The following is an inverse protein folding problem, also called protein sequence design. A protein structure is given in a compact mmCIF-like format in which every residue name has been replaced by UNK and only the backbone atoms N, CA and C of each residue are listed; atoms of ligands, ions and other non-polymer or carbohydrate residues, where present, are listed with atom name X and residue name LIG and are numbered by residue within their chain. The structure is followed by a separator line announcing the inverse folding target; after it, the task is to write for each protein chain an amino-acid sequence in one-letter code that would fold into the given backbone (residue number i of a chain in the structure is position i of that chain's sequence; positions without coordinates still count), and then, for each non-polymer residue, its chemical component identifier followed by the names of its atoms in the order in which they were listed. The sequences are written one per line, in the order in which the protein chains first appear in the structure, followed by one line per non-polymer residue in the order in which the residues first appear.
data_IF_575787920110
#
_entry.id   IF_575787920110
#
_cell.length_a   1.000
_cell.length_b   1.000
_cell.length_c   1.000
_cell.angle_alpha   90.00
_cell.angle_beta   90.00
_cell.angle_gamma   90.00
#
_symmetry.space_group_name_H-M   'P 1'
#
loop_
_entity.id
_entity.type
_entity.pdbx_description
1 polymer ?
#
# COMPACT_ATOMS: atom_id res chain seq x y z
N UNK A 1 -10.32 -30.17 7.39
CA UNK A 1 -10.62 -29.64 8.12
C UNK A 1 -10.21 -28.26 8.54
N UNK A 2 -10.59 -27.05 8.52
CA UNK A 2 -10.23 -25.69 8.97
C UNK A 2 -9.25 -25.59 9.98
N UNK A 3 -7.96 -25.23 9.55
CA UNK A 3 -7.11 -25.14 11.11
C UNK A 3 -7.50 -24.25 12.02
N UNK A 4 -8.55 -23.36 11.89
CA UNK A 4 -9.18 -21.85 12.37
C UNK A 4 -10.54 -22.21 13.12
N UNK A 5 -10.97 -21.21 14.11
CA UNK A 5 -11.90 -21.28 14.38
C UNK A 5 -12.27 -19.92 15.04
N UNK A 6 -13.47 -19.83 13.98
CA UNK A 6 -13.95 -18.15 14.27
C UNK A 6 -15.29 -18.13 15.15
N UNK A 7 -15.37 -17.55 16.41
CA UNK A 7 -16.25 -17.08 17.31
C UNK A 7 -17.89 -17.05 16.40
N UNK A 8 -18.94 -17.98 17.37
CA UNK A 8 -19.92 -18.24 16.85
C UNK A 8 -20.91 -17.01 16.61
N UNK A 9 -20.43 -15.70 17.06
CA UNK A 9 -20.95 -14.61 17.14
C UNK A 9 -20.51 -14.21 16.06
N UNK A 10 -19.49 -14.03 15.56
CA UNK A 10 -19.05 -13.56 14.32
C UNK A 10 -19.49 -14.46 12.99
N UNK A 11 -19.40 -15.24 13.36
CA UNK A 11 -19.32 -16.66 12.02
C UNK A 11 -21.05 -16.26 11.60
N UNK A 12 -21.69 -15.45 12.38
CA UNK A 12 -23.32 -15.12 11.98
C UNK A 12 -23.39 -13.92 10.58
N UNK A 13 -21.66 -13.30 10.52
CA UNK A 13 -21.78 -12.32 9.72
C UNK A 13 -20.92 -12.44 8.09
N UNK A 14 -20.78 -14.10 7.99
CA UNK A 14 -20.35 -14.26 7.29
C UNK A 14 -21.06 -13.87 5.60
N UNK A 15 -22.17 -14.05 5.91
CA UNK A 15 -22.88 -13.63 4.58
C UNK A 15 -23.31 -12.25 4.39
N UNK A 16 -23.14 -11.51 5.44
CA UNK A 16 -23.00 -9.66 5.43
C UNK A 16 -21.35 -9.33 4.57
N UNK A 17 -20.54 -10.11 5.44
CA UNK A 17 -19.23 -9.43 5.09
C UNK A 17 -19.38 -10.11 3.06
N UNK A 18 -19.52 -11.17 2.86
CA UNK A 18 -19.25 -11.81 1.42
C UNK A 18 -20.04 -10.73 0.69
N UNK A 19 -21.41 -10.71 1.02
CA UNK A 19 -21.82 -9.17 0.29
C UNK A 19 -21.52 -8.13 0.08
N UNK A 20 -20.80 -7.48 1.20
CA UNK A 20 -20.54 -6.22 0.87
C UNK A 20 -18.89 -6.39 0.10
N UNK A 21 -18.49 -7.38 0.18
CA UNK A 21 -17.39 -7.52 -0.79
C UNK A 21 -17.71 -7.65 -1.99
N UNK A 22 -18.81 -8.23 -2.37
CA UNK A 22 -19.01 -8.80 -3.66
C UNK A 22 -19.91 -7.85 -4.35
N UNK A 23 -20.51 -6.34 -3.20
CA UNK A 23 -20.54 -4.83 -4.34
C UNK A 23 -19.78 -4.41 -4.58
N UNK A 24 -18.62 -4.21 -3.20
CA UNK A 24 -17.15 -3.36 -3.41
C UNK A 24 -16.75 -3.77 -4.86
N UNK A 25 -16.42 -4.78 -5.02
CA UNK A 25 -15.45 -5.61 -6.12
C UNK A 25 -16.49 -5.30 -7.50
N UNK A 26 -17.66 -4.82 -7.46
CA UNK A 26 -18.58 -4.35 -8.61
C UNK A 26 -18.32 -3.22 -9.22
N UNK A 27 -17.62 -2.43 -8.09
CA UNK A 27 -17.41 -1.13 -8.20
C UNK A 27 -16.14 -0.13 -8.27
N UNK A 28 -15.06 -1.13 -8.55
CA UNK A 28 -13.49 -0.47 -8.15
C UNK A 28 -13.72 0.52 -9.09
N UNK A 29 -12.91 1.81 -8.39
CA UNK A 29 -12.61 3.24 -8.98
C UNK A 29 -11.64 3.52 -8.36
N UNK A 30 -10.68 4.51 -9.61
CA UNK A 30 -9.46 5.09 -9.60
C UNK A 30 -8.69 5.53 -8.12
N UNK A 31 -7.76 5.21 -8.24
CA UNK A 31 -7.09 6.05 -6.78
C UNK A 31 -7.28 7.92 -6.80
N UNK A 32 -7.65 8.16 -5.78
CA UNK A 32 -8.02 9.44 -5.36
C UNK A 32 -9.44 9.98 -6.00
N UNK A 33 -10.10 9.02 -6.60
CA UNK A 33 -11.63 9.17 -7.01
C UNK A 33 -12.82 8.49 -6.92
N UNK A 34 -12.23 7.67 -5.35
CA UNK A 34 -13.33 6.66 -5.18
C UNK A 34 -14.32 7.08 -4.37
N UNK A 35 -15.34 7.76 -5.26
CA UNK A 35 -16.49 8.53 -4.66
C UNK A 35 -18.09 7.90 -4.28
N UNK A 36 -18.23 6.31 -5.08
CA UNK A 36 -18.88 5.80 -4.81
C UNK A 36 -18.50 4.37 -3.83
N UNK A 37 -17.48 4.39 -3.51
CA UNK A 37 -17.18 3.67 -2.83
C UNK A 37 -16.83 4.00 -1.45
N UNK A 38 -16.42 4.87 -1.11
CA UNK A 38 -16.43 5.86 0.07
C UNK A 38 -17.79 6.10 0.38
N UNK A 39 -18.54 6.69 -0.59
CA UNK A 39 -20.25 7.26 0.11
C UNK A 39 -20.47 5.78 0.52
N UNK A 40 -20.53 4.62 0.19
CA UNK A 40 -21.22 3.16 0.32
C UNK A 40 -20.42 2.73 1.99
N UNK A 41 -19.35 3.20 1.90
CA UNK A 41 -18.71 2.69 3.01
C UNK A 41 -19.04 3.30 4.30
N UNK A 42 -18.52 4.70 3.65
CA UNK A 42 -19.65 5.99 5.15
C UNK A 42 -20.90 5.75 5.41
N UNK A 43 -21.61 5.14 4.50
CA UNK A 43 -23.32 4.76 4.90
C UNK A 43 -23.45 3.72 5.85
N UNK A 44 -22.65 2.75 5.84
CA UNK A 44 -22.54 1.64 6.34
C UNK A 44 -21.45 2.04 7.96
N UNK A 45 -20.75 2.48 7.93
CA UNK A 45 -20.29 3.18 9.32
C UNK A 45 -21.29 4.12 10.11
N UNK A 46 -21.95 5.26 9.26
CA UNK A 46 -23.10 5.69 9.97
C UNK A 46 -24.00 4.77 10.71
N UNK A 47 -24.77 3.88 9.58
CA UNK A 47 -25.69 2.90 9.90
C UNK A 47 -25.03 1.79 11.29
N UNK A 48 -23.91 1.75 11.41
CA UNK A 48 -23.44 1.13 13.07
C UNK A 48 -23.54 2.49 13.91
N UNK A 49 -23.47 3.47 13.88
CA UNK A 49 -23.77 4.31 14.77
C UNK A 49 -22.28 5.00 14.84
N UNK A 50 -21.50 4.61 13.87
CA UNK A 50 -19.91 5.55 13.86
C UNK A 50 -20.06 6.90 13.75
N UNK A 51 -19.41 7.66 14.07
CA UNK A 51 -18.89 8.91 14.05
C UNK A 51 -18.36 9.43 12.57
N UNK A 52 -18.72 9.76 11.53
CA UNK A 52 -18.06 9.59 10.39
C UNK A 52 -17.41 11.13 10.50
N UNK A 53 -16.03 11.12 9.94
CA UNK A 53 -15.59 12.33 9.98
C UNK A 53 -14.81 12.67 8.00
N UNK A 54 -15.36 13.54 8.04
CA UNK A 54 -15.11 13.33 6.43
C UNK A 54 -13.29 14.88 5.88
N UNK A 55 -12.89 14.81 5.05
CA UNK A 55 -11.57 15.93 4.51
C UNK A 55 -11.90 16.15 3.43
N UNK A 56 -12.14 17.27 3.45
CA UNK A 56 -13.19 18.57 2.17
C UNK A 56 -11.55 18.24 1.18
N UNK A 57 -11.95 17.44 0.05
CA UNK A 57 -11.14 17.83 -1.27
C UNK A 57 -10.64 15.98 -1.49
N UNK A 58 -11.27 15.19 -0.23
CA UNK A 58 -10.29 13.89 0.16
C UNK A 58 -11.34 12.88 -0.64
N UNK A 59 -11.52 11.73 -1.23
CA UNK A 59 -12.53 10.78 -1.70
C UNK A 59 -12.54 9.61 0.15
N UNK A 60 -11.11 10.08 0.99
CA UNK A 60 -10.58 8.73 2.05
C UNK A 60 -11.33 9.69 3.59
N UNK A 61 -11.88 8.61 4.53
CA UNK A 61 -12.69 9.30 5.75
C UNK A 61 -12.22 8.55 6.79
N UNK A 62 -12.56 8.97 7.96
CA UNK A 62 -12.30 7.59 9.35
C UNK A 62 -13.47 7.85 10.13
N UNK A 63 -13.84 6.66 10.71
CA UNK A 63 -15.21 6.75 11.51
C UNK A 63 -14.63 6.45 12.40
N UNK A 64 -15.35 7.04 14.31
CA UNK A 64 -14.87 6.50 15.10
C UNK A 64 -15.89 6.15 16.51
N UNK A 65 -15.64 5.13 16.86
CA UNK A 65 -16.65 4.64 18.13
C UNK A 65 -16.00 4.97 19.41
N UNK A 66 -16.31 5.92 19.77
CA UNK A 66 -16.15 6.35 21.17
C UNK A 66 -16.85 5.46 22.13
N UNK A 67 -15.69 5.08 23.32
CA UNK A 67 -16.39 4.04 24.61
C UNK A 67 -16.10 4.99 25.66
N UNK A 68 -17.03 5.39 26.19
CA UNK A 68 -17.08 6.01 27.38
C UNK A 68 -15.63 6.09 29.00
N UNK A 69 -15.55 6.71 28.87
CA UNK A 69 -14.38 6.52 29.98
C UNK A 69 -12.99 6.16 29.61
N UNK A 70 -13.13 5.74 27.95
CA UNK A 70 -11.65 5.43 27.75
C UNK A 70 -10.99 6.43 26.81
N UNK A 71 -9.33 6.95 27.18
CA UNK A 71 -8.99 7.88 26.61
C UNK A 71 -7.93 7.29 25.06
N UNK A 72 -7.55 5.87 25.56
CA UNK A 72 -6.77 5.04 24.57
C UNK A 72 -7.69 4.91 23.20
N UNK A 73 -7.05 5.27 21.59
CA UNK A 73 -8.01 4.77 20.64
C UNK A 73 -6.77 3.71 19.83
N UNK A 74 -7.48 3.03 19.27
CA UNK A 74 -6.91 1.64 18.11
C UNK A 74 -7.36 1.87 17.12
N UNK A 75 -6.24 2.22 16.18
CA UNK A 75 -7.17 2.56 14.72
C UNK A 75 -6.93 1.29 13.72
N UNK A 76 -7.72 1.10 12.68
CA UNK A 76 -7.68 -0.23 11.41
C UNK A 76 -7.69 0.29 10.48
N UNK A 77 -7.18 0.73 9.54
CA UNK A 77 -7.08 1.44 8.16
C UNK A 77 -6.98 0.08 6.98
N UNK A 78 -8.04 0.29 6.25
CA UNK A 78 -8.35 -0.30 5.02
C UNK A 78 -8.48 0.97 3.35
N UNK A 79 -7.38 0.42 2.52
CA UNK A 79 -7.51 1.27 1.53
C UNK A 79 -9.11 0.83 0.97
N UNK A 80 -9.57 1.69 -0.40
CA UNK A 80 -10.27 2.08 -0.87
C UNK A 80 -9.96 1.56 -2.86
N UNK A 81 -8.93 2.18 -3.20
CA UNK A 81 -9.05 2.19 -4.42
C UNK A 81 -8.44 0.65 -5.27
N UNK A 82 -8.97 0.84 -6.89
CA UNK A 82 -8.87 0.02 -7.39
C UNK A 82 -7.76 0.50 -8.45
N UNK A 83 -7.53 -0.64 -9.49
CA UNK A 83 -6.41 -1.22 -10.76
C UNK A 83 -7.06 -0.36 -11.94
N UNK A 84 -6.23 -0.04 -12.72
CA UNK A 84 -6.81 0.73 -13.89
C UNK A 84 -6.52 -0.52 -14.79
N UNK A 85 -6.82 -1.61 -14.73
CA UNK A 85 -6.93 -2.66 -15.44
C UNK A 85 -8.59 -3.58 -15.81
N UNK A 86 -8.43 -3.86 -16.74
CA UNK A 86 -10.10 -4.60 -17.06
C UNK A 86 -10.12 -6.28 -15.88
N UNK A 87 -11.49 -6.30 -15.22
CA UNK A 87 -11.83 -7.37 -14.78
C UNK A 87 -11.65 -8.96 -14.78
N UNK A 88 -10.57 -9.77 -15.66
CA UNK A 88 -11.02 -10.67 -16.52
C UNK A 88 -11.64 -11.86 -15.29
N UNK A 89 -11.99 -12.14 -14.12
CA UNK A 89 -12.76 -13.04 -13.18
C UNK A 89 -13.89 -13.11 -14.31
N UNK A 90 -14.38 -14.51 -13.87
CA UNK A 90 -15.98 -15.20 -14.70
C UNK A 90 -16.82 -14.92 -13.26
N UNK A 91 -16.26 -14.22 -12.43
CA UNK A 91 -17.59 -14.18 -10.97
C UNK A 91 -18.64 -13.06 -11.52
N UNK A 92 -20.03 -13.29 -10.35
CA UNK A 92 -21.03 -13.04 -10.79
C UNK A 92 -20.74 -11.28 -10.07
N UNK A 93 -20.12 -11.19 -9.26
CA UNK A 93 -19.93 -10.01 -9.37
C UNK A 93 -18.65 -9.18 -9.90
N UNK A 94 -18.42 -9.51 -10.83
CA UNK A 94 -16.89 -8.97 -11.33
C UNK A 94 -17.35 -7.58 -11.86
N UNK A 95 -16.24 -6.50 -11.51
CA UNK A 95 -16.70 -5.09 -12.40
C UNK A 95 -17.50 -4.68 -13.03
N UNK A 96 -18.07 -3.92 -12.44
CA UNK A 96 -18.99 -2.84 -14.18
C UNK A 96 -18.51 -2.40 -14.63
N UNK A 97 -17.32 -1.80 -14.40
CA UNK A 97 -16.29 -0.96 -15.30
C UNK A 97 -15.54 -1.46 -15.80
N UNK A 98 -15.35 -1.51 -17.08
CA UNK A 98 -14.65 -2.28 -18.08
C UNK A 98 -13.30 -2.40 -18.05
N UNK A 99 -12.06 -1.50 -17.81
CA UNK A 99 -10.97 -1.36 -17.08
C UNK A 99 -10.39 -0.50 -15.79
N UNK A 100 -11.11 -1.02 -14.78
CA UNK A 100 -11.20 -1.18 -13.25
C UNK A 100 -11.34 -2.21 -12.49
N UNK A 101 -10.37 -3.06 -11.95
CA UNK A 101 -10.61 -4.15 -11.02
C UNK A 101 -9.74 -4.03 -9.77
N UNK A 102 -10.64 -4.56 -8.93
CA UNK A 102 -9.98 -4.52 -7.28
C UNK A 102 -8.76 -6.43 -7.30
N UNK A 103 -7.42 -6.11 -8.08
CA UNK A 103 -6.69 -7.05 -8.52
C UNK A 103 -5.48 -6.61 -7.27
N UNK A 104 -5.97 -6.01 -6.38
CA UNK A 104 -4.96 -5.48 -5.61
C UNK A 104 -5.73 -6.75 -3.92
N UNK A 105 -7.44 -6.63 -4.01
CA UNK A 105 -7.92 -7.31 -3.06
C UNK A 105 -8.50 -6.04 -2.12
N UNK A 106 -8.54 -4.87 -2.16
CA UNK A 106 -8.77 -3.63 -1.41
C UNK A 106 -10.34 -3.71 -1.15
N UNK A 107 -11.13 -4.27 -1.36
CA UNK A 107 -12.61 -4.62 -1.59
C UNK A 107 -12.89 -5.74 -0.33
N UNK A 108 -11.42 -6.69 -0.36
CA UNK A 108 -11.69 -7.34 0.80
C UNK A 108 -10.77 -6.86 2.14
N UNK A 109 -10.03 -5.93 2.28
CA UNK A 109 -9.71 -5.30 2.87
C UNK A 109 -11.14 -4.20 4.05
N UNK A 110 -11.85 -3.77 2.87
CA UNK A 110 -12.48 -2.94 3.72
C UNK A 110 -14.22 -3.59 4.22
N UNK A 111 -14.30 -4.83 3.41
CA UNK A 111 -15.42 -5.70 3.95
C UNK A 111 -14.80 -6.66 5.17
N UNK A 112 -13.70 -6.97 5.47
CA UNK A 112 -12.88 -6.50 7.13
C UNK A 112 -13.41 -5.75 7.73
N UNK A 113 -12.79 -4.45 7.42
CA UNK A 113 -12.99 -3.67 8.20
C UNK A 113 -14.35 -3.23 8.75
N UNK A 114 -15.28 -3.32 7.60
CA UNK A 114 -16.90 -3.03 7.81
C UNK A 114 -17.43 -4.18 8.95
N UNK A 115 -16.71 -5.47 8.47
CA UNK A 115 -17.45 -6.76 9.51
C UNK A 115 -17.07 -6.69 10.91
N UNK A 116 -15.93 -6.22 11.08
CA UNK A 116 -15.22 -5.77 12.49
C UNK A 116 -15.91 -4.44 13.17
N UNK A 117 -16.04 -3.84 12.82
CA UNK A 117 -16.98 -2.22 12.98
C UNK A 117 -18.41 -2.79 13.20
N UNK A 118 -18.80 -3.54 12.40
CA UNK A 118 -20.62 -3.99 12.56
C UNK A 118 -20.33 -4.46 13.84
N UNK A 119 -19.30 -5.81 14.26
CA UNK A 119 -19.48 -6.53 15.45
C UNK A 119 -19.14 -5.78 16.55
N UNK A 120 -18.13 -4.88 16.27
CA UNK A 120 -17.65 -3.79 18.15
C UNK A 120 -19.14 -3.26 18.28
N UNK A 121 -19.53 -2.58 17.47
CA UNK A 121 -20.99 -1.81 17.56
C UNK A 121 -22.06 -2.18 18.19
N UNK A 122 -21.89 -4.09 17.56
CA UNK A 122 -22.91 -4.50 18.41
C UNK A 122 -22.74 -4.78 19.90
N UNK A 123 -21.07 -5.15 20.06
CA UNK A 123 -20.85 -5.72 21.47
C UNK A 123 -19.86 -4.82 22.12
N UNK A 124 -19.82 -3.51 21.98
CA UNK A 124 -19.43 -2.30 22.40
C UNK A 124 -18.88 -2.94 24.34
N UNK A 125 -19.75 -3.21 24.71
CA UNK A 125 -19.75 -3.84 26.37
C UNK A 125 -18.27 -4.37 26.50
N UNK A 126 -17.59 -5.12 25.47
CA UNK A 126 -16.47 -6.09 25.48
C UNK A 126 -15.25 -5.26 25.37
N UNK A 127 -15.42 -3.68 25.05
CA UNK A 127 -14.25 -2.77 24.31
C UNK A 127 -13.53 -1.86 25.53
N UNK A 128 -12.46 -2.60 25.47
CA UNK A 128 -11.51 -1.45 26.64
C UNK A 128 -11.06 -0.15 26.25
N UNK A 129 -11.13 0.16 24.70
CA UNK A 129 -10.26 1.44 24.08
C UNK A 129 -11.39 1.75 22.82
N UNK A 130 -11.05 3.33 22.85
CA UNK A 130 -11.80 3.82 21.27
C UNK A 130 -11.24 3.02 20.15
N UNK A 131 -12.49 3.34 19.34
CA UNK A 131 -11.86 2.17 17.88
C UNK A 131 -12.04 3.33 16.95
N UNK A 132 -10.90 3.26 16.00
CA UNK A 132 -11.31 4.05 14.64
C UNK A 132 -10.80 3.21 13.38
N UNK A 133 -11.84 3.27 12.60
CA UNK A 133 -11.21 2.86 11.10
C UNK A 133 -11.15 3.87 10.22
N UNK A 134 -9.87 3.60 9.12
CA UNK A 134 -9.78 4.54 8.46
C UNK A 134 -9.71 4.41 6.61
N UNK A 135 -10.38 4.91 6.18
CA UNK A 135 -10.95 4.27 4.80
C UNK A 135 -10.05 5.00 4.13
N UNK A 136 -9.09 4.73 3.39
CA UNK A 136 -7.81 5.18 3.10
C UNK A 136 -8.05 5.20 1.39
N UNK A 137 -7.72 6.68 0.71
CA UNK A 137 -7.62 7.19 -0.88
C UNK A 137 -6.60 6.45 -1.18
N UNK A 138 -6.26 6.42 -2.77
CA UNK A 138 -4.96 6.41 -3.02
C UNK A 138 -3.81 5.64 -2.73
N UNK A 139 -3.56 4.29 -2.49
CA UNK A 139 -3.07 3.75 -2.20
C UNK A 139 -1.88 3.29 -3.26
N UNK A 140 -2.11 2.88 -4.46
CA UNK A 140 -1.72 3.11 -5.46
C UNK A 140 -1.34 3.91 -6.37
N UNK A 141 -1.53 4.98 -5.86
CA UNK A 141 -1.25 6.29 -6.69
C UNK A 141 0.35 6.71 -6.14
N UNK A 142 1.37 6.29 -6.88
CA UNK A 142 2.78 7.04 -6.24
C UNK A 142 2.98 8.23 -5.98
N UNK A 143 2.40 9.00 -7.07
CA UNK A 143 2.56 10.48 -7.53
C UNK A 143 1.50 11.42 -6.63
N UNK A 144 0.49 10.76 -6.00
CA UNK A 144 -0.58 11.56 -4.66
C UNK A 144 -0.61 10.10 -3.81
N UNK A 145 0.63 10.38 -2.80
CA UNK A 145 0.35 9.20 -1.63
C UNK A 145 -0.95 9.49 -0.92
N UNK A 146 -1.92 8.72 -1.00
CA UNK A 146 -3.15 9.31 0.09
C UNK A 146 -3.56 8.84 1.35
N UNK A 147 -2.75 8.38 2.11
CA UNK A 147 -2.13 8.02 3.34
C UNK A 147 -1.83 9.25 4.16
N UNK A 148 -0.29 10.15 3.46
CA UNK A 148 0.30 11.25 3.67
C UNK A 148 -0.43 12.09 4.26
N UNK A 149 -1.48 12.66 2.83
CA UNK A 149 -2.75 13.56 2.72
C UNK A 149 -3.38 13.36 3.62
N UNK A 150 -4.25 12.20 3.90
CA UNK A 150 -5.21 11.87 5.15
C UNK A 150 -4.22 12.16 6.61
N UNK A 151 -3.25 11.58 6.70
CA UNK A 151 -1.98 12.53 7.97
C UNK A 151 -2.37 13.63 8.17
N UNK A 152 -1.96 14.38 7.19
CA UNK A 152 -2.20 15.85 7.40
C UNK A 152 -3.55 16.67 7.37
N UNK A 153 -4.22 15.75 6.60
CA UNK A 153 -5.83 15.98 7.15
C UNK A 153 -6.07 15.43 8.66
N UNK A 154 -5.23 14.93 9.50
CA UNK A 154 -5.58 14.19 10.89
C UNK A 154 -6.35 13.11 10.59
N UNK A 155 -6.14 12.10 10.12
CA UNK A 155 -6.66 11.46 10.15
C UNK A 155 -6.30 9.96 11.51
N UNK A 156 -5.01 10.71 12.12
CA UNK A 156 -4.03 10.03 13.19
C UNK A 156 -4.37 10.85 14.30
N UNK A 157 -5.13 12.15 14.49
CA UNK A 157 -5.01 12.91 15.28
C UNK A 157 -5.87 11.70 16.45
N UNK A 158 -5.07 11.51 17.88
CA UNK A 158 -5.46 11.17 19.07
C UNK A 158 -5.12 9.52 18.86
N UNK A 159 -5.08 9.24 18.06
CA UNK A 159 -4.71 7.61 17.56
C UNK A 159 -3.23 7.05 18.79
N UNK A 160 -3.29 6.07 19.46
CA UNK A 160 -2.12 5.50 20.36
C UNK A 160 -2.00 4.59 19.25
N UNK A 161 -2.19 3.62 18.59
CA UNK A 161 -2.00 2.34 17.95
C UNK A 161 -2.83 2.22 16.61
N UNK A 162 -1.86 1.54 15.57
CA UNK A 162 -2.99 1.37 14.51
C UNK A 162 -2.26 0.22 13.49
N UNK A 163 -3.60 -0.68 13.30
CA UNK A 163 -3.39 -2.05 12.27
C UNK A 163 -3.79 -1.60 11.12
N UNK A 164 -2.84 -2.21 9.67
CA UNK A 164 -3.62 -3.00 8.89
C UNK A 164 -3.07 -4.44 8.34
N UNK A 165 -3.98 -4.69 7.46
CA UNK A 165 -4.05 -6.03 6.86
C UNK A 165 -3.78 -5.75 5.78
N UNK A 166 -3.01 -6.72 4.53
CA UNK A 166 -3.28 -6.86 3.80
C UNK A 166 -3.45 -8.31 3.12
N UNK A 167 -4.31 -8.79 2.33
CA UNK A 167 -4.13 -9.81 1.73
C UNK A 167 -3.38 -10.73 0.82
N UNK A 168 -3.05 -11.84 0.71
CA UNK A 168 -2.38 -12.50 -0.12
C UNK A 168 -2.84 -13.77 -0.63
N UNK A 169 -3.15 -13.98 -2.00
CA UNK A 169 -3.96 -15.33 -2.20
C UNK A 169 -2.91 -16.14 -2.57
N UNK A 170 -1.84 -16.06 -2.67
CA UNK A 170 -1.01 -17.06 -2.32
C UNK A 170 -0.47 -17.74 -1.41
N UNK A 171 -0.97 -17.09 -0.23
CA UNK A 171 -1.35 -18.23 0.90
C UNK A 171 -2.56 -18.19 1.92
N UNK A 172 -2.68 -19.83 2.28
CA UNK A 172 -4.08 -20.33 2.10
C UNK A 172 -4.52 -19.41 3.35
N UNK A 173 -5.59 -19.54 3.42
CA UNK A 173 -6.95 -19.32 4.19
C UNK A 173 -6.50 -19.70 5.67
N UNK A 174 -6.41 -18.89 6.84
CA UNK A 174 -6.29 -19.21 8.11
C UNK A 174 -4.96 -18.99 8.49
N UNK A 175 -4.15 -18.21 7.79
CA UNK A 175 -2.85 -18.50 7.66
C UNK A 175 -1.94 -16.69 7.58
N UNK A 176 -1.39 -16.11 8.26
CA UNK A 176 -0.75 -14.92 8.79
C UNK A 176 0.41 -14.93 8.41
N UNK A 177 1.22 -13.75 7.85
CA UNK A 177 2.86 -13.45 7.91
C UNK A 177 2.90 -12.52 8.73
N UNK A 178 3.87 -12.18 9.64
CA UNK A 178 3.75 -10.63 9.62
C UNK A 178 5.52 -11.07 10.55
N UNK A 179 6.69 -9.70 10.20
CA UNK A 179 7.71 -9.59 11.16
C UNK A 179 8.17 -8.56 11.75
N UNK A 180 8.34 -8.89 12.74
CA UNK A 180 9.12 -7.72 13.66
C UNK A 180 10.75 -6.65 12.90
N UNK A 181 9.90 -5.24 13.22
CA UNK A 181 10.50 -4.45 11.90
C UNK A 181 9.97 -4.29 11.03
N UNK A 182 10.75 -4.14 9.74
CA UNK A 182 10.48 -4.20 8.34
C UNK A 182 9.49 -5.07 7.57
N UNK A 183 8.78 -4.33 6.94
CA UNK A 183 7.53 -5.18 6.36
C UNK A 183 7.53 -5.08 4.88
N UNK A 184 7.71 -3.55 4.25
CA UNK A 184 7.44 -3.36 3.24
C UNK A 184 9.06 -2.61 2.72
N UNK A 185 9.26 -2.58 1.69
CA UNK A 185 10.60 -1.75 1.17
C UNK A 185 10.23 -0.12 1.21
N UNK A 186 11.33 0.75 1.00
CA UNK A 186 11.53 2.29 0.57
C UNK A 186 11.01 1.80 -1.22
N UNK A 187 10.75 2.41 -1.34
CA UNK A 187 9.96 2.54 -2.92
C UNK A 187 10.02 4.13 -3.16
N UNK A 188 10.25 4.32 -4.51
CA UNK A 188 10.47 5.41 -5.42
C UNK A 188 9.83 5.57 -6.96
N UNK A 189 9.06 5.90 -7.46
CA UNK A 189 9.13 6.26 -8.54
C UNK A 189 9.80 7.61 -9.21
N UNK A 190 10.68 7.53 -10.40
CA UNK A 190 11.58 8.22 -10.61
C UNK A 190 11.02 8.83 -11.95
N UNK A 191 11.25 10.11 -12.39
CA UNK A 191 11.35 10.81 -13.96
C UNK A 191 12.76 11.53 -13.95
N UNK A 192 13.28 11.26 -14.93
CA UNK A 192 14.30 12.23 -15.20
C UNK A 192 14.02 13.05 -16.43
N UNK A 193 14.16 14.24 -16.36
CA UNK A 193 14.43 15.05 -17.42
C UNK A 193 15.59 15.56 -17.88
N UNK A 194 16.18 15.76 -18.77
CA UNK A 194 17.36 15.99 -19.37
C UNK A 194 17.58 17.03 -20.95
N UNK A 195 17.72 18.47 -20.51
CA UNK A 195 17.71 19.28 -21.69
C UNK A 195 19.12 19.71 -22.21
N UNK A 196 19.52 19.28 -23.42
CA UNK A 196 20.71 19.38 -23.62
C UNK A 196 20.45 20.91 -24.63
N UNK A 197 21.32 20.38 -26.36
CA UNK A 197 21.26 21.54 -27.18
C UNK A 197 21.54 20.50 -28.57
N UNK A 198 20.72 20.97 -28.99
CA UNK A 198 20.66 20.55 -30.68
C UNK A 198 21.87 20.70 -31.53
N UNK A 199 22.66 20.21 -31.97
CA UNK A 199 23.21 20.34 -33.39
C UNK A 199 23.24 19.15 -34.84
N UNK A 200 24.25 19.52 -35.95
CA UNK A 200 24.32 18.64 -36.51
C UNK A 200 24.80 17.25 -36.37
N UNK A 201 24.73 16.47 -36.73
CA UNK A 201 24.95 15.05 -36.18
C UNK A 201 27.13 14.90 -36.68
N UNK A 202 27.34 16.15 -37.98
CA UNK A 202 28.58 16.01 -38.09
C UNK A 202 29.43 17.03 -37.55
N UNK A 203 29.06 17.90 -36.42
CA UNK A 203 29.30 19.24 -35.57
C UNK A 203 29.00 18.47 -34.68
N UNK A 204 28.90 17.46 -33.71
CA UNK A 204 28.46 17.28 -32.31
C UNK A 204 28.93 17.85 -31.21
N UNK A 205 30.00 18.68 -31.43
CA UNK A 205 30.46 19.39 -30.57
C UNK A 205 30.42 20.87 -29.97
N UNK A 206 29.50 21.17 -31.62
CA UNK A 206 28.40 22.42 -31.02
C UNK A 206 27.40 22.07 -30.14
N UNK A 207 26.57 21.09 -30.15
CA UNK A 207 25.60 20.23 -29.02
C UNK A 207 25.80 19.86 -27.61
N UNK A 208 24.78 19.61 -26.98
CA UNK A 208 24.89 18.76 -25.69
C UNK A 208 24.05 17.40 -26.12
N UNK A 209 24.22 16.38 -25.76
CA UNK A 209 23.86 15.11 -25.98
C UNK A 209 22.65 14.31 -25.01
N UNK A 210 21.18 14.87 -24.78
CA UNK A 210 21.12 14.49 -23.98
C UNK A 210 20.59 13.23 -23.87
N UNK A 211 21.15 11.96 -25.15
CA UNK A 211 20.54 10.91 -24.88
C UNK A 211 22.10 10.41 -24.37
N UNK A 212 23.56 10.84 -24.43
CA UNK A 212 24.58 10.12 -23.91
C UNK A 212 24.94 10.32 -22.28
N UNK A 213 23.46 11.77 -21.76
CA UNK A 213 23.93 12.44 -20.75
C UNK A 213 22.86 11.46 -19.67
N UNK A 214 21.76 10.94 -20.67
CA UNK A 214 20.60 9.82 -19.63
C UNK A 214 21.85 8.39 -19.39
N UNK A 215 22.34 8.20 -20.60
CA UNK A 215 22.89 6.86 -20.60
C UNK A 215 23.60 6.96 -19.25
N UNK A 216 24.53 8.31 -19.71
CA UNK A 216 25.70 8.06 -17.99
C UNK A 216 25.18 7.79 -17.16
N UNK A 217 23.72 8.83 -16.55
CA UNK A 217 22.96 8.91 -15.45
C UNK A 217 22.66 7.62 -14.79
N UNK A 218 22.45 6.43 -15.97
CA UNK A 218 21.56 5.55 -15.71
C UNK A 218 22.97 4.62 -15.25
N UNK A 219 24.03 4.40 -16.09
CA UNK A 219 24.74 4.25 -16.03
C UNK A 219 25.54 4.07 -14.00
N UNK A 220 25.74 5.62 -13.87
CA UNK A 220 26.46 5.71 -12.39
C UNK A 220 25.35 5.32 -11.44
N UNK A 221 23.83 5.28 -11.75
CA UNK A 221 22.64 4.66 -11.02
C UNK A 221 23.28 3.56 -10.58
N UNK A 222 22.95 2.41 -11.68
CA UNK A 222 23.37 1.00 -11.56
C UNK A 222 24.59 0.53 -11.03
N UNK A 223 25.86 1.50 -10.81
CA UNK A 223 27.09 1.66 -10.28
C UNK A 223 26.92 1.97 -8.99
N UNK A 224 26.25 3.05 -8.25
CA UNK A 224 25.88 2.94 -7.27
C UNK A 224 25.30 2.02 -6.28
N UNK A 225 23.93 1.08 -6.74
CA UNK A 225 23.59 0.06 -6.37
C UNK A 225 24.02 -1.23 -6.33
N UNK A 226 25.51 -1.27 -7.22
CA UNK A 226 26.40 -2.83 -7.15
C UNK A 226 27.32 -2.42 -6.10
N UNK A 227 27.90 -0.87 -6.06
CA UNK A 227 29.42 -0.38 -5.24
C UNK A 227 29.21 0.21 -4.16
N UNK A 228 28.08 1.09 -4.16
CA UNK A 228 28.35 2.10 -2.66
C UNK A 228 26.88 2.05 -1.65
N UNK A 229 25.92 0.72 -2.25
CA UNK A 229 25.18 0.03 -1.29
C UNK A 229 25.86 -1.32 -0.15
N UNK A 230 25.68 -1.87 0.76
CA UNK A 230 26.26 -3.00 1.70
C UNK A 230 24.99 -4.22 1.09
N UNK A 231 25.99 -5.00 0.12
CA UNK A 231 25.65 -6.64 0.02
C UNK A 231 24.76 -7.28 0.65
N UNK A 232 24.89 -6.64 1.72
CA UNK A 232 23.11 -7.33 3.04
C UNK A 232 22.30 -6.69 2.91
N UNK A 233 22.46 -5.00 2.35
CA UNK A 233 21.82 -4.73 2.17
C UNK A 233 20.41 -4.71 0.73
N UNK A 234 19.62 -5.57 0.52
CA UNK A 234 19.03 -5.28 -0.87
C UNK A 234 18.50 -4.47 -1.28
N UNK A 235 19.13 -4.11 -2.47
CA UNK A 235 18.59 -2.40 -3.59
C UNK A 235 18.17 -2.69 -4.80
N UNK A 236 17.41 -2.11 -5.48
CA UNK A 236 16.91 -2.42 -6.95
C UNK A 236 16.88 -0.81 -7.73
N UNK A 237 17.72 -0.83 -8.85
CA UNK A 237 17.22 0.67 -9.54
C UNK A 237 16.71 -0.33 -11.04
N UNK A 238 15.75 0.43 -11.20
CA UNK A 238 15.34 0.21 -12.19
C UNK A 238 15.17 1.19 -13.37
N UNK A 239 15.39 1.28 -15.10
CA UNK A 239 14.86 2.20 -15.90
C UNK A 239 14.01 1.14 -16.57
N UNK A 240 12.59 1.71 -16.47
CA UNK A 240 11.43 0.76 -17.48
C UNK A 240 11.43 1.36 -18.58
N UNK A 241 11.48 3.10 -18.81
CA UNK A 241 11.05 3.81 -20.17
C UNK A 241 12.50 4.57 -20.18
N UNK A 242 13.08 4.71 -21.49
CA UNK A 242 13.61 6.02 -22.10
C UNK A 242 12.77 6.47 -23.48
N UNK A 243 12.60 8.13 -23.68
CA UNK A 243 12.43 8.47 -24.65
C UNK A 243 13.25 9.75 -25.40
N UNK A 244 14.07 9.36 -26.36
CA UNK A 244 14.60 10.53 -26.44
C UNK A 244 14.90 10.75 -28.42
N UNK A 245 15.29 12.23 -28.82
CA UNK A 245 16.17 12.09 -30.17
C UNK A 245 14.65 12.21 -31.07
N UNK A 246 15.01 12.73 -32.39
CA UNK A 246 13.93 13.10 -33.49
C UNK A 246 14.27 12.82 -34.56
N UNK A 247 15.47 13.01 -35.12
CA UNK A 247 16.08 12.49 -36.18
C UNK A 247 17.21 12.03 -35.96
N UNK A 248 17.84 11.31 -37.06
CA UNK A 248 19.43 10.35 -36.45
C UNK A 248 20.14 10.93 -36.99
N UNK A 249 20.45 12.23 -37.71
CA UNK A 249 21.05 12.90 -38.12
C UNK A 249 21.53 14.46 -37.28
N UNK A 250 21.12 14.35 -35.98
CA UNK A 250 21.06 15.66 -35.35
C UNK A 250 21.25 14.94 -33.76
N UNK A 251 22.01 15.85 -33.02
CA UNK A 251 22.42 15.46 -31.71
C UNK A 251 21.31 16.26 -30.83
N UNK A 252 20.21 15.12 -30.13
CA UNK A 252 19.10 15.65 -29.47
C UNK A 252 19.52 16.24 -28.29
N UNK A 253 18.68 16.84 -28.55
CA UNK A 253 18.29 18.22 -27.41
C UNK A 253 17.25 17.54 -25.94
N UNK A 254 16.27 16.92 -25.73
CA UNK A 254 15.44 16.31 -24.72
C UNK A 254 15.36 14.63 -24.50
N UNK A 255 15.55 14.56 -23.38
CA UNK A 255 15.42 12.89 -22.68
C UNK A 255 14.84 12.85 -22.03
N UNK A 256 13.72 12.31 -21.59
CA UNK A 256 13.00 11.84 -20.49
C UNK A 256 13.08 10.30 -20.53
N UNK A 257 13.94 9.77 -19.43
CA UNK A 257 13.54 8.44 -18.44
C UNK A 257 12.70 8.43 -17.38
N UNK A 258 12.12 6.76 -17.48
CA UNK A 258 11.26 6.89 -15.88
C UNK A 258 11.98 5.00 -15.50
N UNK A 259 11.06 5.30 -13.93
CA UNK A 259 11.77 4.24 -13.02
C UNK A 259 11.71 4.06 -12.07
N UNK A 260 11.97 2.61 -10.93
CA UNK A 260 11.94 2.90 -10.16
C UNK A 260 13.10 2.46 -9.02
N UNK A 261 13.03 3.09 -7.99
CA UNK A 261 14.23 2.18 -6.70
C UNK A 261 13.61 1.84 -5.70
N UNK A 262 14.47 0.71 -5.03
CA UNK A 262 13.69 -0.09 -4.10
C UNK A 262 15.10 -0.02 -2.97
N UNK A 263 14.61 -0.42 -1.73
CA UNK A 263 15.75 -0.39 -0.83
C UNK A 263 15.33 -1.34 0.29
N UNK A 264 15.95 -1.84 1.29
CA UNK A 264 15.51 -2.54 2.06
C UNK A 264 15.58 -2.60 3.50
N UNK A 265 16.47 -0.91 3.57
CA UNK A 265 16.92 -0.46 5.23
C UNK A 265 17.37 1.14 4.57
N UNK A 266 17.34 1.96 5.71
CA UNK A 266 16.60 3.24 5.76
C UNK A 266 18.40 4.26 5.74
N UNK A 267 19.68 3.21 5.58
CA UNK A 267 20.58 3.70 5.70
C UNK A 267 20.93 3.76 3.51
N UNK A 268 20.58 2.30 3.13
CA UNK A 268 20.64 2.27 1.79
C UNK A 268 20.01 3.45 0.80
N UNK A 269 18.75 3.40 1.47
CA UNK A 269 17.57 4.44 0.57
C UNK A 269 18.50 5.84 0.77
N UNK A 270 18.95 6.54 1.81
CA UNK A 270 19.78 7.20 2.33
C UNK A 270 21.16 7.37 1.17
N UNK A 271 22.16 6.52 1.13
CA UNK A 271 23.29 6.70 -0.03
C UNK A 271 22.33 6.74 -1.13
N UNK A 272 21.22 6.08 -1.65
CA UNK A 272 21.12 5.89 -3.05
C UNK A 272 19.76 7.77 -2.96
N UNK A 273 19.07 8.13 -2.03
CA UNK A 273 18.65 9.59 -2.85
C UNK A 273 20.26 10.62 -2.77
N UNK A 274 20.94 10.45 -2.33
CA UNK A 274 22.37 11.77 -1.83
C UNK A 274 22.56 11.40 -3.12
N UNK A 275 22.96 10.09 -3.53
CA UNK A 275 24.34 9.90 -4.66
C UNK A 275 23.31 10.54 -5.77
N UNK A 276 22.41 10.49 -5.77
CA UNK A 276 21.09 10.91 -6.70
C UNK A 276 20.94 12.06 -6.95
N UNK A 277 21.08 13.15 -5.89
CA UNK A 277 21.25 14.66 -5.77
C UNK A 277 22.53 15.16 -6.59
N UNK A 278 23.44 14.50 -6.42
CA UNK A 278 24.93 14.48 -6.68
C UNK A 278 24.98 14.56 -8.13
N UNK A 279 24.01 13.41 -8.90
CA UNK A 279 24.32 13.29 -10.05
C UNK A 279 23.51 13.95 -10.75
N UNK A 280 22.98 14.52 -10.68
CA UNK A 280 21.69 15.60 -10.99
C UNK A 280 22.41 17.00 -10.87
N UNK A 281 23.17 17.52 -9.58
CA UNK A 281 24.13 18.51 -9.67
C UNK A 281 25.51 18.19 -10.64
N UNK A 282 25.72 17.18 -10.67
CA UNK A 282 27.25 17.18 -11.48
C UNK A 282 26.75 17.01 -13.01
N UNK A 283 25.38 17.07 -13.50
CA UNK A 283 25.05 16.75 -14.68
C UNK A 283 24.89 18.37 -15.55
N UNK A 284 23.87 19.06 -14.62
CA UNK A 284 23.76 20.47 -14.12
C UNK A 284 25.04 21.65 -14.49
N UNK A 285 26.00 20.97 -13.98
CA UNK A 285 27.41 21.68 -13.90
C UNK A 285 28.10 21.43 -15.23
N UNK A 286 27.81 20.22 -15.86
CA UNK A 286 28.30 19.85 -16.88
C UNK A 286 27.39 20.91 -18.09
N UNK A 287 26.70 21.85 -18.05
CA UNK A 287 25.86 22.65 -18.97
C UNK A 287 24.61 22.18 -19.10
N UNK A 288 24.19 20.87 -18.76
CA UNK A 288 22.51 19.76 -18.97
C UNK A 288 21.65 20.91 -18.33
N UNK A 289 20.29 20.89 -18.60
CA UNK A 289 18.86 21.39 -17.65
C UNK A 289 18.52 19.53 -17.54
N UNK A 290 18.93 19.47 -16.41
CA UNK A 290 18.54 17.91 -15.38
C UNK A 290 17.61 18.42 -14.62
N UNK A 291 16.36 17.74 -14.24
CA UNK A 291 15.62 17.60 -13.13
C UNK A 291 15.15 16.17 -13.01
N UNK A 292 14.67 15.73 -11.78
CA UNK A 292 14.77 14.46 -11.27
C UNK A 292 13.27 15.03 -10.04
N UNK A 293 12.39 13.79 -10.67
CA UNK A 293 11.51 14.28 -9.14
C UNK A 293 11.16 13.07 -9.67
N UNK A 294 11.38 12.66 -7.66
CA UNK A 294 10.82 11.35 -6.93
C UNK A 294 10.21 11.48 -5.97
N UNK A 295 9.08 9.92 -6.35
CA UNK A 295 8.03 9.67 -5.42
C UNK A 295 7.72 8.97 -4.97
N UNK A 296 7.31 8.63 -3.81
CA UNK A 296 7.46 7.13 -3.39
C UNK A 296 7.15 6.96 -1.80
N UNK A 297 7.23 6.42 -1.34
CA UNK A 297 7.19 5.57 0.13
C UNK A 297 7.97 5.68 0.72
N UNK A 298 7.99 5.43 2.71
CA UNK A 298 8.88 5.10 3.41
C UNK A 298 8.50 3.49 3.31
N UNK A 299 9.35 3.04 4.00
CA UNK A 299 9.12 1.35 4.69
C UNK A 299 7.99 1.38 5.84
N UNK A 300 7.07 0.49 5.73
CA UNK A 300 6.27 0.06 6.62
C UNK A 300 7.18 -0.46 7.46
N UNK A 301 7.48 -0.01 9.33
CA UNK A 301 8.22 -0.96 10.37
C UNK A 301 7.31 -0.76 11.69
N UNK A 302 6.96 -2.47 11.39
CA UNK A 302 6.29 -2.71 12.65
C UNK A 302 6.82 -2.35 14.12
N UNK A 303 6.24 -1.75 14.73
CA UNK A 303 6.44 -1.69 16.05
C UNK A 303 6.24 -2.73 16.92
N UNK A 304 7.70 -3.26 17.65
CA UNK A 304 7.67 -4.56 18.74
C UNK A 304 6.51 -5.32 19.39
N UNK A 305 5.84 -4.26 19.72
CA UNK A 305 4.81 -4.15 20.96
C UNK A 305 3.76 -4.54 19.54
N UNK A 306 2.96 -3.70 19.27
CA UNK A 306 2.24 -3.65 18.14
C UNK A 306 2.21 -5.49 17.03
N UNK A 307 3.38 -5.48 16.82
CA UNK A 307 3.80 -6.60 16.15
C UNK A 307 3.20 -8.21 17.35
N UNK A 308 3.61 -7.89 18.76
CA UNK A 308 3.58 -9.23 19.45
C UNK A 308 2.08 -9.15 19.50
N UNK A 309 1.39 -7.79 19.80
CA UNK A 309 -0.68 -7.97 19.79
C UNK A 309 -1.07 -8.69 18.52
N UNK A 310 -0.36 -8.63 17.51
CA UNK A 310 -1.08 -9.40 16.57
C UNK A 310 -0.57 -10.31 16.68
N UNK A 311 0.16 -11.03 16.59
CA UNK A 311 0.53 -12.83 17.24
C UNK A 311 -0.14 -13.27 18.10
N UNK A 312 -0.59 -12.34 19.11
CA UNK A 312 -1.35 -12.70 20.58
C UNK A 312 -2.73 -13.15 19.56
N UNK A 313 -3.04 -11.33 19.03
CA UNK A 313 -4.63 -12.08 18.90
C UNK A 313 -5.05 -12.98 17.79
N UNK A 314 -4.09 -13.51 17.05
CA UNK A 314 -4.25 -14.66 15.64
C UNK A 314 -3.86 -15.82 16.29
N UNK A 315 -2.97 -15.44 17.31
CA UNK A 315 -2.33 -17.57 18.01
C UNK A 315 -3.59 -17.98 18.63
N UNK A 316 -4.45 -17.07 19.25
CA UNK A 316 -5.74 -17.16 20.02
C UNK A 316 -6.63 -18.13 18.41
N UNK A 317 -6.94 -18.55 17.58
CA UNK A 317 -7.55 -18.72 16.20
C UNK A 317 -6.62 -19.50 15.76
N UNK A 318 -5.21 -18.93 15.30
CA UNK A 318 -5.05 -19.61 14.12
C UNK A 318 -3.95 -20.35 14.73
N UNK A 319 -3.52 -21.54 13.53
CA UNK A 319 -2.21 -22.43 14.10
C UNK A 319 -1.32 -22.32 13.07
N UNK A 320 -1.51 -21.53 12.07
CA UNK A 320 -0.40 -21.07 10.66
C UNK A 320 0.34 -19.24 10.85
N UNK A 321 0.89 -19.42 11.62
CA UNK A 321 1.68 -17.78 11.84
C UNK A 321 2.94 -18.19 11.32
N UNK A 322 3.44 -16.92 10.29
CA UNK A 322 5.02 -17.10 10.14
C UNK A 322 5.48 -15.69 10.83
N UNK A 323 5.78 -15.56 11.97
CA UNK A 323 6.36 -14.71 12.76
C UNK A 323 7.64 -13.73 12.24
N UNK A 324 8.32 -14.38 11.35
CA UNK A 324 9.55 -14.35 10.30
C UNK A 324 9.58 -13.75 9.17
N UNK A 325 8.53 -13.91 8.64
CA UNK A 325 8.45 -13.52 7.01
C UNK A 325 9.54 -12.69 6.63
N UNK A 326 9.89 -12.59 5.63
CA UNK A 326 11.11 -11.78 4.44
C UNK A 326 10.01 -10.86 4.42
N UNK A 327 10.35 -9.28 4.07
CA UNK A 327 9.49 -8.49 4.29
C UNK A 327 9.15 -8.37 2.58
N UNK A 328 8.09 -7.83 2.12
CA UNK A 328 7.54 -7.86 0.33
C UNK A 328 8.80 -6.41 0.37
N UNK A 329 9.05 -6.70 -1.51
CA UNK A 329 9.83 -6.06 -1.48
C UNK A 329 8.57 -4.84 -2.68
N UNK A 330 7.15 -4.80 -2.80
CA UNK A 330 6.76 -3.53 -3.07
C UNK A 330 6.78 -2.65 -1.76
N UNK A 331 6.32 -1.38 -1.82
CA UNK A 331 6.59 -0.28 -1.08
C UNK A 331 4.60 -0.08 -0.65
N UNK A 332 4.45 0.73 0.51
CA UNK A 332 2.98 0.47 0.98
C UNK A 332 2.88 2.03 1.59
N UNK A 333 2.29 2.64 1.43
CA UNK A 333 1.73 4.34 1.97
C UNK A 333 1.12 4.17 3.40
N UNK A 334 0.70 3.23 3.88
CA UNK A 334 0.08 3.11 5.49
C UNK A 334 1.75 3.57 6.17
N UNK A 335 2.66 2.80 5.75
CA UNK A 335 4.17 3.76 6.44
C UNK A 335 4.14 5.34 6.83
N UNK A 336 3.11 5.90 6.17
CA UNK A 336 2.69 7.51 6.61
C UNK A 336 2.45 7.83 7.87
N UNK A 337 1.44 6.45 8.36
CA UNK A 337 0.58 6.62 9.65
C UNK A 337 0.96 5.94 10.31
N UNK A 338 1.68 4.75 9.80
CA UNK A 338 2.62 3.92 10.80
C UNK A 338 3.43 5.41 11.76
N UNK A 339 4.07 6.04 10.84
CA UNK A 339 5.24 7.35 11.38
C UNK A 339 4.47 8.40 12.07
N UNK A 340 3.11 8.62 12.15
CA UNK A 340 2.48 9.88 12.50
C UNK A 340 2.17 9.39 14.03
N UNK A 341 1.56 8.35 13.76
CA UNK A 341 1.70 7.89 15.55
C UNK A 341 2.74 7.80 16.86
N UNK A 342 2.30 7.81 18.01
CA UNK A 342 3.12 8.15 19.19
C UNK A 342 3.96 6.85 19.30
N UNK A 343 5.51 6.66 19.36
CA UNK A 343 6.38 6.24 18.91
C UNK A 343 6.02 5.47 17.84
N UNK A 344 5.43 5.31 17.20
CA UNK A 344 5.49 4.48 15.82
C UNK A 344 4.37 2.91 16.20
N UNK A 345 3.58 3.35 16.47
CA UNK A 345 3.35 1.88 17.12
C UNK A 345 2.00 2.06 16.42
N UNK A 346 2.91 0.55 15.25
CA UNK A 346 1.51 0.46 14.37
C UNK A 346 2.19 -1.39 13.72
N UNK A 347 1.52 -1.55 13.07
CA UNK A 347 2.18 -2.83 12.50
C UNK A 347 1.26 -2.98 10.97
N UNK A 348 1.67 -3.53 10.06
CA UNK A 348 1.16 -4.24 8.60
C UNK A 348 1.65 -5.90 9.13
N UNK A 349 -0.06 -6.72 8.41
CA UNK A 349 0.53 -7.80 8.39
C UNK A 349 -0.30 -8.84 6.98
N UNK A 350 0.26 -9.59 6.42
CA UNK A 350 -0.27 -10.42 5.69
C UNK A 350 -1.54 -11.39 5.79
N UNK A 351 -2.36 -11.51 5.53
CA UNK A 351 -3.59 -12.33 5.41
C UNK A 351 -3.62 -13.08 4.32
N UNK A 352 -3.98 -15.37 4.72
CA UNK A 352 -3.40 -15.78 3.68
C UNK A 352 -5.19 -15.56 3.28
N UNK A 353 -5.38 -15.54 1.76
CA UNK A 353 -6.67 -15.16 0.70
C UNK A 353 -6.48 -16.31 0.03
N UNK A 354 -6.08 -17.42 0.10
CA UNK A 354 -6.08 -18.11 -1.14
C UNK A 354 -6.61 -19.55 -0.45
N UNK A 355 -6.66 -20.85 -1.55
CA UNK A 355 -7.35 -21.54 -1.49
C UNK A 355 -7.05 -22.80 -2.42
N UNK A 356 -6.02 -23.69 -2.19
CA UNK A 356 -5.60 -24.74 -3.44
C UNK A 356 -6.34 -25.64 -3.01
N UNK A 357 -7.58 -26.30 -2.54
CA UNK A 357 -8.72 -26.67 -2.91
C UNK A 357 -9.67 -26.40 -3.66
N UNK A 358 -9.75 -25.27 -3.83
CA UNK A 358 -10.62 -24.10 -5.16
C UNK A 358 -9.70 -23.50 -6.23
N UNK A 359 -8.71 -24.15 -6.07
CA UNK A 359 -7.30 -23.74 -7.40
C UNK A 359 -7.19 -22.15 -6.76
N UNK A 360 -7.74 -21.57 -5.86
CA UNK A 360 -7.06 -20.17 -5.31
C UNK A 360 -6.00 -19.79 -5.36
N UNK A 361 -4.96 -19.42 -5.99
CA UNK A 361 -3.28 -19.05 -5.70
C UNK A 361 -3.19 -18.28 -6.73
N UNK A 362 -2.81 -16.93 -6.12
CA UNK A 362 -2.57 -15.97 -7.39
C UNK A 362 -1.37 -14.66 -6.22
N UNK A 363 -1.07 -13.82 -7.36
CA UNK A 363 -0.40 -13.05 -6.94
C UNK A 363 -1.06 -11.96 -6.85
N UNK A 364 -0.83 -10.86 -6.28
CA UNK A 364 -1.05 -9.02 -5.81
C UNK A 364 -1.13 -8.58 -7.85
N UNK A 365 -1.88 -7.95 -8.18
CA UNK A 365 -1.81 -7.44 -9.68
C UNK A 365 -2.38 -8.79 -10.68
N UNK A 366 -2.42 -9.55 -10.31
CA UNK A 366 -2.66 -10.74 -11.20
C UNK A 366 -3.90 -10.59 -12.10
N UNK A 367 -4.74 -10.68 -13.14
CA UNK A 367 -5.15 -11.14 -13.89
C UNK A 367 -5.92 -12.41 -14.56
N UNK A 368 -6.86 -12.67 -14.62
CA UNK A 368 -7.93 -13.10 -13.66
C UNK A 368 -6.75 -13.01 -12.47
N UNK A 369 -7.55 -12.41 -10.86
CA UNK A 369 -7.05 -11.89 -9.44
C UNK A 369 -8.24 -12.81 -8.76
N UNK A 370 -8.78 -14.14 -7.91
CA UNK A 370 -9.20 -14.33 -7.01
C UNK A 370 -8.75 -14.70 -5.38
N UNK A 371 -10.07 -14.02 -4.89
CA UNK A 371 -9.59 -14.52 -3.32
C UNK A 371 -10.88 -15.60 -2.56
N UNK A 372 -10.40 -16.58 -1.31
CA UNK A 372 -11.13 -16.88 -0.96
C UNK A 372 -12.20 -16.19 -0.17
N UNK A 373 -13.62 -15.73 0.22
CA UNK A 373 -14.25 -14.71 1.24
C UNK A 373 -13.72 -15.46 2.56
N UNK A 374 -13.23 -16.73 2.76
CA UNK A 374 -13.57 -17.40 4.50
C UNK A 374 -12.12 -16.63 4.99
N UNK A 375 -11.56 -15.69 3.96
CA UNK A 375 -10.54 -14.51 4.91
C UNK A 375 -11.06 -13.78 5.67
N UNK A 376 -12.53 -13.21 5.15
CA UNK A 376 -12.95 -12.12 5.32
C UNK A 376 -12.84 -12.26 7.05
N UNK A 377 -13.99 -13.28 7.37
CA UNK A 377 -13.88 -13.51 8.89
C UNK A 377 -12.75 -13.70 9.87
N UNK A 378 -11.75 -14.27 9.27
CA UNK A 378 -10.79 -14.26 9.86
C UNK A 378 -9.66 -13.17 10.32
N UNK A 379 -9.73 -12.60 8.66
CA UNK A 379 -9.22 -10.58 9.53
C UNK A 379 -9.94 -10.16 10.22
N UNK A 380 -11.49 -9.74 10.08
CA UNK A 380 -12.44 -9.58 11.18
C UNK A 380 -12.02 -9.76 12.95
N UNK A 381 -12.06 -11.42 12.67
CA UNK A 381 -10.96 -11.75 14.03
C UNK A 381 -10.39 -11.22 14.79
N UNK A 382 -9.27 -10.91 14.03
CA UNK A 382 -7.72 -10.22 14.44
C UNK A 382 -8.22 -8.76 14.48
N UNK A 383 -9.08 -8.20 14.02
CA UNK A 383 -9.21 -7.39 14.44
C UNK A 383 -9.54 -7.18 15.59
N UNK A 384 -11.06 -7.57 15.73
CA UNK A 384 -11.86 -7.54 17.25
C UNK A 384 -10.97 -7.74 18.33
N UNK A 385 -10.04 -8.96 18.16
CA UNK A 385 -8.96 -9.52 19.27
C UNK A 385 -8.36 -8.28 19.99
N UNK A 386 -7.82 -7.44 18.67
CA UNK A 386 -6.53 -6.60 19.44
C UNK A 386 -7.17 -5.39 19.88
N UNK A 387 -8.75 -5.38 19.88
CA UNK A 387 -9.52 -4.18 20.85
C UNK A 387 -9.96 -5.16 22.22
N UNK A 388 -10.41 -5.98 22.18
CA UNK A 388 -11.51 -6.52 22.69
C UNK A 388 -10.70 -7.86 23.95
N UNK A 389 -9.31 -8.11 24.29
CA UNK A 389 -8.05 -8.61 24.64
C UNK A 389 -7.38 -7.96 25.42
#
# INVERSE_FOLDING_TARGET
MKDYQISQELSLLGEFSKKVRHYLHTIPEVSGAEYKTSAYCRKMMQSFGYLVVEYPGFTGFHADLNIAGNIKRVAFRADMDGLEMPDLTESEYRSVHENMAHNCGHDSHMAIALTAARFLAENQHTLNCNVRFIFQMAEEDMRVPGAEKMVEGGCISGVDEIYALHNDASMEVGSVKINDGIMSSWGAAWTLDIGGISAHGSTPQKGLDAIREAVRIIDDLDYIVAKKTSPFSPAVFGCGMIHGGTVPNAVPDYVQARGTIRSMDEETDSVLKNHLASIITESTLRGFRTTMVSTGYPAVINHKEAFQRVIQSASCFLQRIDSHCKPMTGSEDFSYMVNAVPDRKGALFFLGSGCAEKGINNYLHSNPYYLDDDCLLVGAQIFINLVTR
#
